data_IF_647276493728
#
_entry.id   IF_647276493728
#
_cell.length_a   1.000
_cell.length_b   1.000
_cell.length_c   1.000
_cell.angle_alpha   90.00
_cell.angle_beta   90.00
_cell.angle_gamma   90.00
#
_symmetry.space_group_name_H-M   'P 1'
#
loop_
_entity.id
_entity.type
_entity.pdbx_description
1 polymer ?
#
# COMPACT_ATOMS: atom_id res chain seq x y z
N UNK A 1 9.28 30.96 -9.59
CA UNK A 1 10.35 30.11 -8.81
C UNK A 1 11.01 29.82 -9.44
N UNK A 2 12.04 29.29 -8.16
CA UNK A 2 12.99 28.15 -8.32
C UNK A 2 12.35 26.95 -8.75
N UNK A 3 12.44 25.74 -9.35
CA UNK A 3 12.30 24.42 -9.28
C UNK A 3 12.23 23.76 -7.92
N UNK A 4 12.78 23.67 -6.85
CA UNK A 4 12.94 23.44 -5.47
C UNK A 4 11.82 23.98 -4.98
N UNK A 5 11.79 25.63 -4.47
CA UNK A 5 11.08 26.11 -4.12
C UNK A 5 9.25 25.76 -4.17
N UNK A 6 8.51 25.32 -5.47
CA UNK A 6 7.89 24.89 -5.97
C UNK A 6 7.62 23.42 -5.18
N UNK A 7 8.62 22.70 -5.36
CA UNK A 7 8.21 20.92 -4.65
C UNK A 7 8.48 21.00 -2.98
N UNK A 8 8.97 22.12 -2.36
CA UNK A 8 8.47 22.40 -1.00
C UNK A 8 7.79 22.92 -0.97
N UNK A 9 7.15 23.53 -1.65
CA UNK A 9 5.79 23.85 -1.30
C UNK A 9 4.53 22.87 -1.93
N UNK A 10 4.64 22.46 -2.16
CA UNK A 10 3.66 20.99 -2.79
C UNK A 10 4.03 20.23 -1.93
N UNK A 11 4.76 20.07 -0.86
CA UNK A 11 4.78 19.02 0.07
C UNK A 11 4.90 19.37 1.47
N UNK A 12 4.96 20.69 1.58
CA UNK A 12 4.55 21.94 2.56
C UNK A 12 2.62 21.60 2.13
N UNK A 13 2.27 21.85 1.80
CA UNK A 13 0.27 21.71 1.55
C UNK A 13 0.09 19.92 1.63
N UNK A 14 0.72 19.22 0.88
CA UNK A 14 0.42 18.17 0.90
C UNK A 14 0.55 17.85 2.44
N UNK A 15 1.34 17.70 3.47
CA UNK A 15 1.51 17.37 4.66
C UNK A 15 0.43 17.98 5.83
N UNK A 16 0.54 19.65 5.51
CA UNK A 16 -0.11 20.66 6.18
C UNK A 16 -2.19 19.92 6.10
N UNK A 17 -2.07 19.42 4.88
CA UNK A 17 -3.60 18.65 4.61
C UNK A 17 -3.94 17.55 5.20
N UNK A 18 -2.90 16.37 4.83
CA UNK A 18 -2.89 15.79 5.82
C UNK A 18 -3.25 15.52 7.19
N UNK A 19 -2.46 16.48 8.19
CA UNK A 19 -2.66 17.07 9.15
C UNK A 19 -4.13 17.45 9.69
N UNK A 20 -4.01 18.11 8.77
CA UNK A 20 -5.75 18.83 8.91
C UNK A 20 -6.54 17.77 8.69
N UNK A 21 -6.60 16.43 8.03
CA UNK A 21 -7.21 15.77 7.68
C UNK A 21 -7.35 14.74 8.89
N UNK A 22 -5.49 14.52 9.33
CA UNK A 22 -5.89 13.00 10.87
C UNK A 22 -6.50 13.70 12.26
N UNK A 23 -6.25 15.56 11.71
CA UNK A 23 -6.60 16.21 13.39
C UNK A 23 -8.46 15.94 13.44
N UNK A 24 -9.08 15.94 11.72
CA UNK A 24 -10.74 16.04 11.80
C UNK A 24 -11.30 14.38 12.25
N UNK A 25 -10.30 13.48 11.90
CA UNK A 25 -10.38 12.38 11.78
C UNK A 25 -10.27 11.66 13.34
N UNK A 26 -9.47 12.33 13.93
CA UNK A 26 -9.03 11.54 15.71
C UNK A 26 -9.84 13.17 16.19
N UNK A 27 -10.56 14.01 16.02
CA UNK A 27 -11.56 15.10 16.80
C UNK A 27 -12.74 14.87 17.41
N UNK A 28 -12.53 14.39 18.60
CA UNK A 28 -13.98 13.96 19.55
C UNK A 28 -13.85 12.76 19.67
N UNK A 29 -12.68 12.01 19.01
CA UNK A 29 -13.12 10.19 19.17
C UNK A 29 -11.87 9.73 20.48
N UNK A 30 -12.64 9.14 21.69
CA UNK A 30 -11.59 8.19 22.48
C UNK A 30 -10.94 7.06 21.94
N UNK A 31 -9.60 7.36 21.82
CA UNK A 31 -8.61 6.26 22.02
C UNK A 31 -8.39 5.11 22.63
N UNK A 32 -9.16 5.44 23.67
CA UNK A 32 -9.10 4.01 24.38
C UNK A 32 -10.18 3.18 23.96
N UNK A 33 -11.38 3.62 23.69
CA UNK A 33 -12.48 3.21 23.13
C UNK A 33 -12.56 2.41 21.64
N UNK A 34 -11.04 3.03 20.69
CA UNK A 34 -10.33 2.28 19.46
C UNK A 34 -9.98 1.30 19.81
N UNK A 35 -9.09 1.50 20.83
CA UNK A 35 -8.37 0.36 20.99
C UNK A 35 -9.04 -1.07 21.96
N UNK A 36 -9.82 -0.46 22.89
CA UNK A 36 -11.13 -1.74 22.73
C UNK A 36 -11.48 -2.56 21.93
N UNK A 37 -12.36 -1.37 20.72
CA UNK A 37 -12.64 -2.37 19.36
C UNK A 37 -11.39 -2.81 18.63
N UNK A 38 -10.21 -2.76 18.68
CA UNK A 38 -9.53 -3.56 17.60
C UNK A 38 -8.90 -4.51 18.65
N UNK A 39 -9.14 -4.99 19.86
CA UNK A 39 -9.22 -6.01 20.75
C UNK A 39 -10.15 -6.85 20.78
N UNK A 40 -11.46 -6.74 20.70
CA UNK A 40 -12.21 -6.85 20.27
C UNK A 40 -13.02 -7.76 19.00
N UNK A 41 -12.11 -6.82 17.73
CA UNK A 41 -12.57 -7.37 16.43
C UNK A 41 -12.26 -8.97 16.11
N UNK A 42 -13.37 -9.31 15.28
CA UNK A 42 -12.42 -10.60 14.62
C UNK A 42 -11.51 -10.62 13.43
N UNK A 43 -10.59 -11.29 14.33
CA UNK A 43 -9.16 -11.44 13.41
C UNK A 43 -9.33 -12.23 12.18
N UNK A 44 -10.71 -13.27 12.11
CA UNK A 44 -10.99 -13.65 11.08
C UNK A 44 -10.66 -13.32 9.58
N UNK A 45 -11.25 -12.00 9.70
CA UNK A 45 -11.67 -10.91 8.58
C UNK A 45 -10.21 -10.67 8.05
N UNK A 46 -9.49 -10.01 9.01
CA UNK A 46 -7.73 -10.11 8.78
C UNK A 46 -7.14 -10.82 7.90
N UNK A 47 -7.56 -12.14 8.66
CA UNK A 47 -6.69 -13.19 7.77
C UNK A 47 -6.80 -13.45 6.26
N UNK A 48 -8.67 -13.24 6.49
CA UNK A 48 -9.64 -13.30 5.50
C UNK A 48 -8.56 -12.78 4.32
N UNK A 49 -8.98 -11.33 4.21
CA UNK A 49 -8.39 -9.99 3.91
C UNK A 49 -6.86 -10.34 3.34
N UNK A 50 -5.72 -10.57 4.31
CA UNK A 50 -4.59 -10.95 4.10
C UNK A 50 -4.33 -12.19 3.06
N UNK A 51 -5.04 -13.57 3.28
CA UNK A 51 -5.38 -14.37 1.78
C UNK A 51 -5.83 -13.74 0.70
N UNK A 52 -6.88 -13.05 0.91
CA UNK A 52 -7.38 -12.74 -0.64
C UNK A 52 -6.01 -11.52 -0.83
N UNK A 53 -5.32 -10.78 -0.24
CA UNK A 53 -4.51 -10.12 -0.76
C UNK A 53 -3.62 -10.50 -1.48
N UNK A 54 -2.64 -11.66 -0.71
CA UNK A 54 -1.46 -12.81 -1.29
C UNK A 54 -1.94 -13.07 -2.65
N UNK A 55 -3.16 -13.41 -2.88
CA UNK A 55 -4.14 -14.64 -3.92
C UNK A 55 -4.02 -13.61 -5.21
N UNK A 56 -4.31 -12.01 -4.85
CA UNK A 56 -4.33 -11.09 -6.14
C UNK A 56 -3.15 -10.69 -6.32
N UNK A 57 -2.59 -10.49 -5.35
CA UNK A 57 -0.62 -10.67 -5.89
C UNK A 57 -0.43 -11.53 -6.59
N UNK A 58 -0.69 -13.02 -6.46
CA UNK A 58 -0.16 -14.27 -6.77
C UNK A 58 -0.60 -14.24 -8.54
N UNK A 59 -1.98 -14.41 -8.58
CA UNK A 59 -2.62 -13.74 -9.73
C UNK A 59 -2.25 -12.71 -10.63
N UNK A 60 -1.63 -11.72 -10.30
CA UNK A 60 -0.71 -10.59 -11.15
C UNK A 60 0.46 -11.20 -10.96
N UNK A 61 1.40 -11.86 -10.59
CA UNK A 61 2.38 -12.29 -10.93
C UNK A 61 2.04 -13.73 -12.08
N UNK A 62 1.63 -14.50 -11.50
CA UNK A 62 0.96 -15.60 -12.55
C UNK A 62 0.53 -14.72 -14.30
N UNK A 63 -0.30 -13.37 -14.29
CA UNK A 63 -0.52 -12.67 -15.33
C UNK A 63 0.85 -12.28 -16.00
N UNK A 64 1.94 -12.04 -15.60
CA UNK A 64 3.38 -11.16 -15.85
C UNK A 64 3.81 -11.96 -16.47
N UNK A 65 3.92 -13.20 -15.89
CA UNK A 65 4.92 -14.62 -16.77
C UNK A 65 4.02 -14.73 -17.84
N UNK A 66 2.82 -14.46 -18.08
CA UNK A 66 2.19 -14.75 -19.39
C UNK A 66 2.72 -13.68 -20.24
N UNK A 67 3.38 -12.44 -19.83
CA UNK A 67 2.73 -11.16 -20.35
C UNK A 67 4.56 -11.34 -21.24
N UNK A 68 5.70 -11.64 -19.92
CA UNK A 68 7.02 -12.05 -20.46
C UNK A 68 7.57 -13.44 -20.74
N UNK A 69 6.65 -14.44 -21.59
CA UNK A 69 7.23 -15.47 -22.09
C UNK A 69 7.93 -15.31 -23.11
N UNK A 70 6.99 -14.55 -24.15
CA UNK A 70 7.86 -13.94 -25.36
C UNK A 70 9.45 -13.17 -25.09
N UNK A 71 9.96 -12.42 -24.50
CA UNK A 71 10.95 -12.01 -23.77
C UNK A 71 12.11 -12.94 -23.09
N UNK A 72 11.37 -13.71 -22.21
CA UNK A 72 12.13 -14.49 -21.59
C UNK A 72 11.42 -15.75 -21.07
N UNK A 73 11.42 -16.71 -21.41
CA UNK A 73 11.01 -18.30 -21.35
C UNK A 73 11.53 -18.89 -19.82
N UNK A 74 10.38 -18.98 -19.44
CA UNK A 74 10.25 -19.85 -17.93
C UNK A 74 10.99 -19.58 -16.73
N UNK A 75 10.38 -18.04 -16.54
CA UNK A 75 10.85 -17.27 -15.16
C UNK A 75 9.84 -18.01 -13.94
N UNK A 76 10.71 -18.32 -13.47
CA UNK A 76 10.11 -18.66 -12.21
C UNK A 76 9.32 -18.35 -11.24
N UNK A 77 8.24 -19.00 -10.91
CA UNK A 77 6.52 -18.20 -10.50
C UNK A 77 7.44 -17.34 -9.18
N UNK A 78 8.03 -18.19 -8.34
CA UNK A 78 8.90 -17.25 -7.05
C UNK A 78 9.71 -16.15 -7.51
N UNK A 79 10.07 -15.99 -8.04
CA UNK A 79 11.25 -15.00 -8.40
C UNK A 79 10.41 -13.40 -9.24
N UNK A 80 9.20 -14.10 -9.79
CA UNK A 80 8.13 -13.03 -10.57
C UNK A 80 7.51 -12.25 -9.33
N UNK A 81 6.84 -13.65 -8.04
CA UNK A 81 6.07 -13.26 -7.12
C UNK A 81 6.41 -11.96 -6.50
N UNK A 82 8.06 -12.67 -5.99
CA UNK A 82 8.77 -11.84 -5.19
C UNK A 82 9.32 -9.84 -6.31
N UNK A 83 9.24 -9.84 -7.03
CA UNK A 83 9.64 -9.08 -8.12
C UNK A 83 8.23 -8.04 -7.54
N UNK A 84 7.19 -8.83 -8.23
CA UNK A 84 5.80 -8.16 -8.26
C UNK A 84 5.56 -7.49 -6.64
N UNK A 85 5.71 -8.15 -5.51
CA UNK A 85 5.70 -7.57 -4.38
C UNK A 85 6.64 -6.98 -3.71
N UNK A 86 8.10 -6.64 -4.24
CA UNK A 86 8.71 -5.44 -4.14
C UNK A 86 8.46 -4.05 -4.71
N UNK A 87 8.01 -4.38 -6.31
CA UNK A 87 7.29 -3.39 -7.00
C UNK A 87 6.09 -2.61 -6.32
N UNK A 88 5.19 -3.47 -6.23
CA UNK A 88 3.87 -2.82 -5.24
C UNK A 88 4.17 -2.24 -3.38
N UNK A 89 5.51 -2.56 -3.21
CA UNK A 89 6.02 -2.07 -2.11
C UNK A 89 6.63 -0.70 -2.40
N UNK A 90 7.61 -0.34 -2.85
CA UNK A 90 8.28 0.48 -3.30
C UNK A 90 7.16 1.74 -3.80
N UNK A 91 5.85 0.85 -4.50
CA UNK A 91 5.11 1.95 -5.39
C UNK A 91 4.03 2.18 -4.01
N UNK A 92 3.94 1.79 -2.71
CA UNK A 92 3.00 2.67 -1.49
C UNK A 92 4.06 3.41 -0.65
N UNK A 93 5.03 3.26 -0.91
CA UNK A 93 6.31 4.41 -0.18
C UNK A 93 6.38 5.45 -1.14
N UNK A 94 6.52 5.13 -2.47
CA UNK A 94 7.10 6.58 -3.31
C UNK A 94 6.03 7.47 -3.52
N UNK A 95 5.56 8.60 -3.00
CA UNK A 95 4.47 9.75 -3.31
C UNK A 95 4.94 9.77 -5.04
N UNK A 96 3.53 9.27 -5.69
CA UNK A 96 3.59 9.66 -7.32
C UNK A 96 2.50 10.42 -7.28
#
# INVERSE_FOLDING_TARGET
MTPRAKTYLRYLISLGLAGVFLYLAFRGTDIAHIFALVKGANYFWILLMFGLLLMSHAVRAWRWRYLLEPIKRNIGFRNLFSSVMVGYMVNNVVPR
#
